data_IF_524057922966
#
_entry.id   IF_524057922966
#
_cell.length_a   1.000
_cell.length_b   1.000
_cell.length_c   1.000
_cell.angle_alpha   90.00
_cell.angle_beta   90.00
_cell.angle_gamma   90.00
#
_symmetry.space_group_name_H-M   'P 1'
#
loop_
_entity.id
_entity.type
_entity.pdbx_description
1 polymer ?
#
# COMPACT_ATOMS: atom_id res chain seq x y z
N UNK A 1 -82.50 34.66 -61.22
CA UNK A 1 -82.97 34.08 -60.33
C UNK A 1 -81.69 33.25 -60.00
N UNK A 2 -81.03 33.09 -58.81
CA UNK A 2 -79.87 32.50 -58.09
C UNK A 2 -78.59 33.07 -58.70
N UNK A 3 -77.91 33.64 -58.11
CA UNK A 3 -76.91 33.27 -57.00
C UNK A 3 -75.45 32.90 -57.81
N UNK A 4 -74.68 33.10 -58.12
CA UNK A 4 -73.02 33.96 -56.77
C UNK A 4 -72.35 32.30 -56.37
N UNK A 5 -70.86 33.01 -56.88
CA UNK A 5 -69.67 33.14 -55.86
C UNK A 5 -68.25 33.64 -56.75
N UNK A 6 -68.23 34.90 -56.18
CA UNK A 6 -66.71 35.41 -56.17
C UNK A 6 -65.25 34.21 -55.97
N UNK A 7 -64.41 34.23 -56.59
CA UNK A 7 -63.14 33.41 -55.91
C UNK A 7 -61.89 34.56 -56.01
N UNK A 8 -61.46 35.09 -55.04
CA UNK A 8 -60.61 36.09 -54.79
C UNK A 8 -59.51 35.27 -54.37
N UNK A 9 -58.48 35.33 -54.92
CA UNK A 9 -56.85 34.42 -54.70
C UNK A 9 -56.41 35.50 -53.65
N UNK A 10 -55.82 34.61 -52.68
CA UNK A 10 -55.20 35.21 -51.06
C UNK A 10 -53.93 34.64 -51.42
N UNK A 11 -52.44 35.00 -51.96
CA UNK A 11 -51.47 34.64 -51.50
C UNK A 11 -50.86 35.29 -50.59
N UNK A 12 -50.69 34.35 -49.25
CA UNK A 12 -49.92 34.38 -47.65
C UNK A 12 -48.86 34.49 -47.58
N UNK A 13 -47.99 35.51 -47.61
CA UNK A 13 -46.36 35.39 -47.80
C UNK A 13 -46.45 35.08 -46.06
N UNK A 14 -45.58 34.11 -45.65
CA UNK A 14 -45.25 33.67 -43.90
C UNK A 14 -44.08 34.65 -43.82
N UNK A 15 -43.64 35.00 -43.46
CA UNK A 15 -42.42 35.54 -42.67
C UNK A 15 -42.71 34.67 -41.45
N UNK A 16 -41.56 33.66 -41.59
CA UNK A 16 -41.05 33.22 -40.42
C UNK A 16 -39.34 34.16 -39.79
N UNK A 17 -39.71 34.52 -38.59
CA UNK A 17 -38.65 35.26 -38.48
C UNK A 17 -37.77 33.74 -36.93
N UNK A 18 -36.58 33.81 -37.58
CA UNK A 18 -35.93 33.15 -36.85
C UNK A 18 -35.20 34.10 -35.83
N UNK A 19 -35.61 33.19 -34.42
CA UNK A 19 -35.16 33.35 -33.11
C UNK A 19 -34.29 33.22 -32.81
N UNK A 20 -32.64 33.78 -32.79
CA UNK A 20 -31.83 32.97 -32.67
C UNK A 20 -31.52 32.95 -30.94
N UNK A 21 -31.82 31.55 -30.63
CA UNK A 21 -31.63 31.70 -29.11
C UNK A 21 -29.98 31.11 -29.11
N UNK A 22 -29.25 32.76 -28.99
CA UNK A 22 -27.64 32.74 -28.38
C UNK A 22 -28.19 32.24 -27.02
N UNK A 23 -28.07 30.93 -27.19
CA UNK A 23 -27.32 29.72 -25.99
C UNK A 23 -25.93 30.26 -25.33
N UNK A 24 -25.82 31.41 -24.47
CA UNK A 24 -24.81 31.48 -23.08
C UNK A 24 -24.50 30.40 -22.90
N UNK A 25 -23.58 29.58 -23.31
CA UNK A 25 -22.77 28.23 -23.10
C UNK A 25 -21.83 29.43 -22.23
N UNK A 26 -22.18 28.93 -20.75
CA UNK A 26 -20.86 29.57 -20.17
C UNK A 26 -19.63 28.87 -19.94
N UNK A 27 -18.54 29.38 -20.51
CA UNK A 27 -17.33 28.52 -20.73
C UNK A 27 -15.91 28.12 -19.78
N UNK A 28 -17.04 27.66 -18.37
CA UNK A 28 -16.22 27.51 -17.20
C UNK A 28 -15.91 26.28 -17.41
N UNK A 29 -17.00 25.75 -18.44
CA UNK A 29 -16.73 23.81 -18.21
C UNK A 29 -16.12 23.05 -19.48
N UNK A 30 -15.47 23.45 -19.98
CA UNK A 30 -14.67 23.05 -21.35
C UNK A 30 -13.35 22.26 -20.96
N UNK A 31 -12.76 23.03 -19.59
CA UNK A 31 -11.38 22.50 -19.73
C UNK A 31 -11.00 21.88 -18.25
N UNK A 32 -11.81 20.75 -18.21
CA UNK A 32 -12.50 20.35 -16.67
C UNK A 32 -11.32 18.61 -16.81
N UNK A 33 -10.66 18.14 -15.47
CA UNK A 33 -10.50 16.98 -15.31
C UNK A 33 -11.20 16.64 -14.30
N UNK A 34 -12.28 15.82 -14.15
CA UNK A 34 -12.18 14.53 -13.50
C UNK A 34 -11.09 13.45 -12.78
N UNK A 35 -10.77 13.70 -11.47
CA UNK A 35 -10.39 12.17 -11.22
C UNK A 35 -11.28 11.39 -10.06
N UNK A 36 -11.23 10.09 -10.76
CA UNK A 36 -11.89 9.40 -9.48
C UNK A 36 -10.42 8.36 -9.33
N UNK A 37 -10.73 8.32 -7.73
CA UNK A 37 -9.21 7.85 -6.97
C UNK A 37 -10.36 6.79 -6.47
N UNK A 38 -9.71 5.63 -6.56
CA UNK A 38 -10.08 3.90 -6.38
C UNK A 38 -8.85 3.67 -5.90
N UNK A 39 -9.00 2.30 -4.89
CA UNK A 39 -8.41 1.45 -4.08
C UNK A 39 -7.79 0.40 -5.34
N UNK A 40 -6.65 0.25 -5.29
CA UNK A 40 -6.04 -0.61 -5.98
C UNK A 40 -6.59 -2.24 -6.43
N UNK A 41 -7.10 -3.00 -5.81
CA UNK A 41 -6.99 -4.11 -5.59
C UNK A 41 -9.10 -4.25 -5.95
N UNK A 42 -9.84 -3.65 -5.10
CA UNK A 42 -11.05 -3.63 -5.05
C UNK A 42 -11.53 -2.49 -6.34
N UNK A 43 -11.24 -1.69 -6.38
CA UNK A 43 -11.64 -0.83 -7.39
C UNK A 43 -12.49 -0.38 -6.49
N UNK A 44 -12.68 0.11 -4.93
CA UNK A 44 -13.45 0.78 -4.57
C UNK A 44 -13.30 2.44 -4.34
N UNK A 45 -14.05 3.13 -4.42
CA UNK A 45 -13.53 4.46 -4.51
C UNK A 45 -12.99 4.98 -3.05
N UNK A 46 -12.19 6.21 -3.24
CA UNK A 46 -11.35 6.39 -2.30
C UNK A 46 -11.89 7.98 -1.34
N UNK A 47 -12.33 8.12 -0.10
CA UNK A 47 -12.64 9.42 -0.01
C UNK A 47 -11.60 9.54 0.93
N UNK A 48 -11.78 11.50 1.24
CA UNK A 48 -10.55 12.43 2.17
C UNK A 48 -9.18 12.03 1.98
N UNK A 49 -9.15 11.68 0.87
CA UNK A 49 -7.06 11.74 -0.07
C UNK A 49 -6.83 13.61 -0.60
N UNK A 50 -6.05 13.99 0.03
CA UNK A 50 -5.48 15.39 -0.47
C UNK A 50 -5.24 15.00 -2.10
N UNK A 51 -5.43 15.71 -2.84
CA UNK A 51 -4.59 15.46 -4.23
C UNK A 51 -4.24 16.72 -4.72
N UNK A 52 -3.23 16.90 -5.52
CA UNK A 52 -2.52 18.14 -6.05
C UNK A 52 -1.94 17.78 -7.14
N UNK A 53 -3.00 18.89 -8.22
CA UNK A 53 -1.97 19.01 -8.96
C UNK A 53 -0.86 19.73 -9.82
N UNK A 54 -0.08 19.54 -10.19
CA UNK A 54 1.11 20.15 -10.86
C UNK A 54 1.29 20.11 -12.22
N UNK A 55 1.85 21.22 -12.65
CA UNK A 55 2.37 21.66 -13.84
C UNK A 55 3.46 20.79 -14.44
N UNK A 56 4.45 20.31 -15.37
CA UNK A 56 5.41 19.71 -15.89
C UNK A 56 6.81 20.24 -15.27
N UNK A 57 6.58 21.48 -15.02
CA UNK A 57 8.01 21.83 -13.95
C UNK A 57 7.97 21.68 -12.22
N UNK A 58 6.61 20.69 -11.99
CA UNK A 58 6.39 21.09 -10.15
C UNK A 58 6.00 21.57 -9.51
N UNK A 59 5.38 22.76 -10.19
CA UNK A 59 4.63 23.80 -9.21
C UNK A 59 3.78 23.56 -9.23
N UNK A 60 2.92 23.56 -7.98
CA UNK A 60 1.00 23.27 -7.79
C UNK A 60 0.33 24.28 -8.23
N UNK A 61 -0.68 23.80 -9.70
CA UNK A 61 -1.56 24.60 -9.86
C UNK A 61 -3.13 24.41 -9.07
N UNK A 62 -2.79 23.62 -8.36
CA UNK A 62 -4.50 23.38 -7.82
C UNK A 62 -4.13 21.90 -6.91
N UNK A 63 -5.01 22.43 -5.60
CA UNK A 63 -5.18 21.09 -4.45
C UNK A 63 -6.70 21.05 -4.07
N UNK A 64 -7.23 19.71 -4.09
CA UNK A 64 -8.51 19.61 -3.71
C UNK A 64 -8.61 18.40 -2.54
N UNK A 65 -9.76 17.87 -2.30
CA UNK A 65 -9.91 16.63 -1.43
C UNK A 65 -11.16 15.74 -2.31
N UNK A 66 -10.64 14.28 -1.64
CA UNK A 66 -11.65 13.59 -2.39
C UNK A 66 -12.71 13.60 -1.61
N UNK A 67 -13.84 13.20 -2.29
CA UNK A 67 -15.23 13.32 -2.16
C UNK A 67 -15.57 11.99 -1.61
N UNK A 68 -16.83 11.76 -1.03
CA UNK A 68 -17.58 10.27 -0.79
C UNK A 68 -17.38 8.82 -2.20
N UNK A 69 -17.70 9.89 -2.98
CA UNK A 69 -17.68 8.75 -4.96
C UNK A 69 -15.92 8.91 -5.16
N UNK A 70 -14.97 9.22 -4.26
CA UNK A 70 -13.29 9.14 -4.58
C UNK A 70 -13.24 10.43 -5.61
N UNK A 71 -14.11 11.16 -6.01
CA UNK A 71 -13.69 12.21 -6.90
C UNK A 71 -12.99 13.62 -6.44
N UNK A 72 -12.38 14.05 -7.43
CA UNK A 72 -11.66 15.54 -7.39
C UNK A 72 -11.96 15.95 -8.83
N UNK A 73 -11.97 17.06 -8.86
CA UNK A 73 -12.22 18.04 -10.07
C UNK A 73 -11.23 19.03 -10.33
N UNK A 74 -10.41 19.40 -11.20
CA UNK A 74 -9.68 20.31 -11.91
C UNK A 74 -10.10 21.42 -12.88
N UNK A 75 -10.32 22.48 -12.80
CA UNK A 75 -10.14 23.16 -14.22
C UNK A 75 -9.02 23.81 -14.55
N UNK A 76 -9.26 24.25 -15.52
CA UNK A 76 -8.29 25.58 -16.66
C UNK A 76 -7.10 24.58 -17.23
N UNK A 77 -7.29 23.22 -17.43
CA UNK A 77 -6.47 22.39 -18.24
C UNK A 77 -5.97 23.10 -19.80
N UNK A 78 -4.80 22.93 -19.63
CA UNK A 78 -4.51 22.93 -21.17
C UNK A 78 -4.09 21.96 -22.12
N UNK A 79 -4.62 21.98 -23.45
CA UNK A 79 -5.09 21.01 -24.02
C UNK A 79 -3.09 20.06 -24.74
N UNK A 80 -3.01 19.40 -24.47
CA UNK A 80 -1.73 18.55 -24.42
C UNK A 80 -0.92 19.42 -23.57
N UNK A 81 -0.65 19.51 -22.44
CA UNK A 81 0.21 19.87 -21.61
C UNK A 81 0.36 18.74 -20.88
N UNK A 82 1.59 18.57 -20.48
CA UNK A 82 1.64 17.79 -19.50
C UNK A 82 1.97 17.89 -18.15
N UNK A 83 1.20 17.15 -17.01
CA UNK A 83 0.50 17.14 -15.51
C UNK A 83 1.20 16.18 -14.42
N UNK A 84 1.32 16.07 -13.37
CA UNK A 84 1.18 15.47 -12.17
C UNK A 84 0.22 15.49 -11.55
N UNK A 85 -0.59 13.99 -10.90
CA UNK A 85 -1.02 14.03 -9.75
C UNK A 85 -0.46 13.59 -8.58
N UNK A 86 -0.83 14.52 -7.34
CA UNK A 86 -0.07 13.77 -6.14
C UNK A 86 -0.98 13.54 -5.36
N UNK A 87 -1.14 12.12 -5.23
CA UNK A 87 -2.67 11.67 -3.67
C UNK A 87 -1.96 11.33 -2.91
N UNK A 88 -2.50 11.69 -1.77
CA UNK A 88 -2.08 10.96 0.20
C UNK A 88 -2.97 11.42 1.22
N UNK A 89 -2.82 11.61 2.24
CA UNK A 89 -3.52 12.14 3.30
C UNK A 89 -2.60 13.49 3.37
N UNK A 90 -3.26 14.74 3.52
CA UNK A 90 -2.64 16.27 3.66
C UNK A 90 -1.64 15.78 4.80
N UNK A 91 -1.38 15.52 5.31
CA UNK A 91 -0.24 15.52 6.52
C UNK A 91 0.95 15.14 5.89
N UNK A 92 1.17 14.53 4.64
CA UNK A 92 2.03 13.95 4.50
C UNK A 92 3.05 14.69 3.37
N UNK A 93 1.69 15.47 2.76
CA UNK A 93 2.54 16.87 2.04
C UNK A 93 3.37 17.53 2.51
N UNK A 94 3.50 17.80 3.69
CA UNK A 94 4.71 18.54 4.63
C UNK A 94 5.68 17.55 4.92
N UNK A 95 5.77 16.44 4.87
CA UNK A 95 7.04 16.00 4.31
C UNK A 95 7.50 15.47 3.22
N UNK A 96 7.05 16.13 2.03
CA UNK A 96 7.23 15.94 0.34
C UNK A 96 6.65 14.21 0.28
N UNK A 97 5.79 13.60 1.26
CA UNK A 97 5.51 12.07 0.35
C UNK A 97 4.24 12.04 0.47
N UNK A 98 3.84 11.39 -0.62
CA UNK A 98 2.87 11.05 -1.87
C UNK A 98 2.36 9.23 -1.19
N UNK A 99 1.12 8.47 -1.29
CA UNK A 99 1.07 7.61 -1.47
C UNK A 99 0.95 7.03 -3.35
N UNK A 100 0.85 8.23 -3.73
CA UNK A 100 0.64 7.77 -5.56
C UNK A 100 0.87 8.96 -5.90
N UNK A 101 2.00 8.64 -7.08
CA UNK A 101 1.87 9.99 -8.34
C UNK A 101 1.92 9.39 -9.76
N UNK A 102 0.54 9.91 -10.37
CA UNK A 102 0.49 9.89 -11.67
C UNK A 102 0.62 11.17 -12.85
N UNK A 103 1.68 10.56 -13.32
CA UNK A 103 1.65 11.40 -14.68
C UNK A 103 0.89 11.24 -15.90
N UNK A 104 0.21 12.39 -16.64
CA UNK A 104 -0.91 12.55 -17.50
C UNK A 104 -0.45 13.78 -18.32
N UNK A 105 -1.19 13.51 -19.87
CA UNK A 105 -0.98 14.36 -20.59
C UNK A 105 -2.71 14.79 -20.62
N UNK A 106 -3.00 16.32 -20.62
CA UNK A 106 -4.32 16.47 -21.02
C UNK A 106 -4.90 16.23 -21.78
N UNK A 107 -6.33 16.17 -22.39
CA UNK A 107 -7.09 16.02 -23.49
C UNK A 107 -8.28 16.46 -23.28
N UNK A 108 -9.25 17.47 -23.78
CA UNK A 108 -10.48 17.74 -23.38
C UNK A 108 -11.63 16.55 -24.20
N UNK A 109 -11.25 15.33 -25.18
CA UNK A 109 -11.56 14.22 -25.39
C UNK A 109 -11.53 13.37 -24.02
N UNK A 110 -10.87 13.34 -23.24
CA UNK A 110 -10.43 12.33 -22.59
C UNK A 110 -10.45 13.26 -20.61
N UNK A 111 -11.82 13.66 -20.64
CA UNK A 111 -11.60 15.09 -19.29
C UNK A 111 -11.62 13.60 -17.72
N UNK A 112 -11.94 12.51 -18.23
CA UNK A 112 -11.85 11.68 -16.99
C UNK A 112 -10.54 10.53 -16.82
N UNK A 113 -9.63 10.65 -15.53
CA UNK A 113 -8.93 9.75 -14.86
C UNK A 113 -9.02 9.06 -14.07
N UNK A 114 -8.92 7.80 -13.73
CA UNK A 114 -8.65 6.70 -13.08
C UNK A 114 -7.60 6.65 -12.22
N UNK A 115 -7.02 7.04 -11.24
CA UNK A 115 -5.89 6.95 -10.12
C UNK A 115 -6.30 5.91 -9.23
N UNK A 116 -5.48 4.53 -9.52
CA UNK A 116 -5.57 3.31 -8.69
C UNK A 116 -4.83 3.76 -7.25
N UNK A 117 -4.88 3.75 -6.53
CA UNK A 117 -4.04 4.23 -4.72
C UNK A 117 -4.03 2.94 -3.67
N UNK A 118 -3.01 2.39 -2.98
CA UNK A 118 -2.99 1.63 -2.14
C UNK A 118 -3.62 1.96 -0.75
N UNK A 119 -3.55 3.41 -0.80
CA UNK A 119 -4.56 4.35 0.44
C UNK A 119 -6.53 3.50 0.75
N UNK A 120 -6.61 3.57 1.94
CA UNK A 120 -7.44 2.76 2.33
C UNK A 120 -8.76 3.68 2.32
N UNK A 121 -10.43 3.47 2.38
CA UNK A 121 -11.17 3.85 3.01
C UNK A 121 -11.42 3.62 4.45
N UNK A 122 -11.15 4.57 5.68
CA UNK A 122 -10.89 3.68 7.11
C UNK A 122 -11.55 2.60 7.77
N UNK A 123 -12.60 2.04 7.07
CA UNK A 123 -13.23 1.04 7.33
C UNK A 123 -12.84 -0.34 6.91
N UNK A 124 -11.76 -0.33 6.19
CA UNK A 124 -11.82 -1.71 5.77
C UNK A 124 -10.45 -1.90 5.66
N UNK A 125 -9.97 -2.99 5.61
CA UNK A 125 -8.21 -3.81 5.81
C UNK A 125 -7.66 -3.82 4.26
N UNK A 126 -6.12 -3.30 4.32
CA UNK A 126 -5.37 -3.46 3.26
C UNK A 126 -5.91 -4.72 2.90
N UNK A 127 -5.60 -4.74 1.39
CA UNK A 127 -6.20 -6.17 0.61
C UNK A 127 -4.55 -6.78 0.34
N UNK A 128 -3.73 -7.30 1.21
CA UNK A 128 -2.53 -7.90 1.62
C UNK A 128 -2.98 -9.50 1.27
N UNK A 129 -2.40 -10.17 0.01
CA UNK A 129 -2.92 -11.22 -0.02
C UNK A 129 -2.22 -12.23 0.86
N UNK A 130 -3.88 -13.58 1.04
CA UNK A 130 -3.32 -14.02 2.65
C UNK A 130 -2.18 -15.14 1.77
N UNK A 131 -1.37 -15.48 2.33
CA UNK A 131 0.03 -16.10 2.21
C UNK A 131 0.31 -17.09 3.29
N UNK A 132 -0.20 -18.14 3.02
CA UNK A 132 0.46 -19.06 4.16
C UNK A 132 2.28 -19.74 4.09
N UNK A 133 2.54 -19.59 5.16
CA UNK A 133 3.86 -20.13 5.17
C UNK A 133 4.51 -21.64 4.76
N UNK A 134 3.07 -22.77 5.71
CA UNK A 134 2.86 -24.30 5.53
C UNK A 134 2.65 -24.54 4.04
N UNK A 135 3.13 -26.13 3.61
CA UNK A 135 4.07 -26.64 4.35
C UNK A 135 5.74 -26.59 3.75
N UNK A 136 5.91 -25.33 2.78
CA UNK A 136 6.97 -25.60 2.73
C UNK A 136 7.98 -24.56 3.46
N UNK A 137 7.82 -23.59 4.49
CA UNK A 137 8.55 -23.01 5.16
C UNK A 137 7.87 -23.35 6.77
N UNK A 138 8.32 -23.66 7.83
CA UNK A 138 7.60 -24.21 8.67
C UNK A 138 8.08 -23.22 10.11
N UNK A 139 9.24 -22.30 9.09
CA UNK A 139 9.98 -21.22 10.38
C UNK A 139 10.02 -19.98 9.39
N UNK A 140 9.42 -19.92 8.46
CA UNK A 140 9.48 -18.87 7.62
C UNK A 140 8.59 -17.86 7.63
N UNK A 141 7.74 -17.22 8.86
CA UNK A 141 6.94 -16.25 8.82
C UNK A 141 7.02 -14.79 8.88
N UNK A 142 8.50 -14.60 8.85
CA UNK A 142 9.51 -13.62 7.83
C UNK A 142 9.24 -13.28 6.76
N UNK A 143 9.89 -14.16 6.12
CA UNK A 143 9.99 -14.17 4.71
C UNK A 143 8.52 -14.57 3.79
N UNK A 144 7.85 -14.66 4.72
CA UNK A 144 6.36 -15.40 4.19
C UNK A 144 5.35 -14.18 4.34
N UNK A 145 5.55 -13.50 5.36
CA UNK A 145 4.95 -11.91 5.67
C UNK A 145 5.40 -11.10 4.46
N UNK A 146 7.30 -11.01 4.02
CA UNK A 146 7.51 -9.92 3.08
C UNK A 146 6.83 -10.08 1.94
N UNK A 147 7.20 -11.50 1.75
CA UNK A 147 6.42 -11.96 0.37
C UNK A 147 4.93 -11.31 0.17
N UNK A 148 4.37 -11.27 1.07
CA UNK A 148 2.64 -11.18 0.83
C UNK A 148 2.47 -10.10 0.98
N UNK A 149 3.34 -8.97 1.11
CA UNK A 149 3.51 -7.32 1.09
C UNK A 149 3.95 -7.11 -0.23
N UNK A 150 5.22 -7.98 -1.29
CA UNK A 150 5.40 -7.56 -2.33
C UNK A 150 3.88 -7.81 -3.26
N UNK A 151 3.35 -8.79 -3.16
CA UNK A 151 2.29 -9.48 -3.74
C UNK A 151 1.51 -8.52 -3.46
N UNK A 152 1.00 -7.78 -2.72
CA UNK A 152 0.07 -6.32 -2.12
C UNK A 152 0.68 -5.65 -3.47
N UNK A 153 1.77 -4.85 -3.76
CA UNK A 153 2.22 -4.46 -4.03
C UNK A 153 2.06 -4.62 -5.96
N UNK A 154 2.09 -5.98 -6.03
CA UNK A 154 1.74 -6.57 -7.84
C UNK A 154 3.31 -7.21 -8.37
N UNK A 155 4.05 -7.46 -7.52
CA UNK A 155 5.17 -8.50 -7.84
C UNK A 155 5.30 -9.49 -7.89
N UNK A 156 5.92 -10.29 -8.74
CA UNK A 156 5.23 -11.44 -8.94
C UNK A 156 6.25 -11.93 -8.24
N UNK A 157 5.99 -12.73 -7.48
CA UNK A 157 7.44 -13.49 -6.50
C UNK A 157 6.57 -14.64 -5.59
N UNK A 158 7.06 -15.53 -5.24
CA UNK A 158 6.91 -16.63 -3.98
C UNK A 158 7.81 -16.43 -2.88
N UNK A 159 7.04 -17.12 -1.78
CA UNK A 159 8.11 -17.20 -0.50
C UNK A 159 9.34 -18.11 -0.50
N UNK A 160 9.53 -19.25 -1.78
CA UNK A 160 10.47 -20.30 -1.93
C UNK A 160 11.65 -19.30 -2.94
N UNK A 161 11.31 -18.33 -3.66
CA UNK A 161 12.10 -17.84 -4.37
C UNK A 161 12.82 -16.32 -3.61
N UNK A 162 11.68 -16.03 -2.24
CA UNK A 162 12.33 -14.49 -1.48
C UNK A 162 13.14 -15.33 -0.60
N UNK A 163 12.77 -17.07 -0.36
CA UNK A 163 13.47 -17.46 0.70
C UNK A 163 15.22 -17.99 0.24
N UNK A 164 15.32 -18.57 -0.65
CA UNK A 164 16.16 -18.96 -1.69
C UNK A 164 17.45 -18.39 -2.46
N UNK A 165 16.44 -17.13 -2.62
CA UNK A 165 17.64 -16.11 -3.27
C UNK A 165 17.79 -14.64 -2.79
N UNK A 166 16.72 -14.44 -2.07
CA UNK A 166 16.41 -12.90 -0.98
C UNK A 166 17.03 -12.87 -0.22
N UNK A 167 17.05 -13.69 1.23
CA UNK A 167 16.74 -13.97 2.72
C UNK A 167 18.43 -14.08 2.86
N UNK A 168 18.94 -13.36 3.30
CA UNK A 168 20.44 -13.79 4.16
C UNK A 168 20.57 -14.73 4.59
N UNK A 169 21.11 -15.53 4.70
CA UNK A 169 20.81 -16.67 5.65
C UNK A 169 22.33 -17.32 5.66
N UNK A 170 22.18 -18.16 7.26
CA UNK A 170 23.88 -18.93 7.23
C UNK A 170 23.77 -19.93 8.32
N UNK A 171 23.99 -21.38 8.08
CA UNK A 171 24.03 -22.03 8.88
C UNK A 171 24.49 -22.21 9.82
N UNK A 172 24.41 -23.07 11.28
CA UNK A 172 24.86 -23.59 12.17
C UNK A 172 26.06 -24.40 12.01
N UNK A 173 26.63 -24.03 13.10
CA UNK A 173 28.17 -24.69 13.05
C UNK A 173 28.26 -24.85 14.22
N UNK A 174 28.96 -26.46 15.05
CA UNK A 174 29.26 -27.27 15.68
C UNK A 174 30.61 -27.10 16.28
N UNK A 175 31.29 -26.51 17.40
CA UNK A 175 32.16 -27.42 18.04
C UNK A 175 32.42 -27.64 19.36
N UNK A 176 32.41 -28.62 19.53
CA UNK A 176 32.08 -29.31 20.61
C UNK A 176 30.37 -29.53 20.99
N UNK A 177 30.26 -29.15 22.09
CA UNK A 177 29.03 -28.95 22.15
C UNK A 177 28.26 -27.37 22.48
N UNK A 178 29.11 -26.53 22.00
CA UNK A 178 28.82 -24.91 21.27
C UNK A 178 27.78 -25.23 19.68
N UNK A 179 27.02 -24.20 19.76
CA UNK A 179 25.91 -23.78 18.53
C UNK A 179 26.99 -22.69 18.30
N UNK A 180 27.39 -22.19 17.17
CA UNK A 180 27.75 -21.27 16.38
C UNK A 180 26.84 -20.84 14.94
N UNK A 181 25.85 -19.38 14.89
CA UNK A 181 25.61 -19.26 13.94
C UNK A 181 25.28 -17.24 13.76
N UNK A 182 24.61 -17.30 13.29
CA UNK A 182 24.75 -15.65 13.07
C UNK A 182 23.81 -14.83 13.68
N UNK A 183 24.44 -13.47 13.92
CA UNK A 183 23.28 -12.31 14.32
C UNK A 183 22.25 -12.53 13.37
N UNK A 184 20.93 -12.76 14.35
CA UNK A 184 19.47 -12.18 13.85
C UNK A 184 19.59 -10.77 13.23
N UNK A 185 20.25 -10.10 13.30
CA UNK A 185 20.02 -8.90 13.25
C UNK A 185 20.67 -8.51 11.31
N UNK A 186 21.77 -9.54 11.36
CA UNK A 186 22.40 -9.84 9.95
C UNK A 186 22.37 -10.61 9.18
N UNK A 187 21.83 -11.99 9.31
CA UNK A 187 21.30 -13.14 8.36
C UNK A 187 20.12 -14.30 9.49
N UNK A 188 19.81 -15.02 8.98
CA UNK A 188 18.84 -15.93 9.27
C UNK A 188 19.30 -17.08 10.09
N UNK A 189 18.92 -17.33 10.90
CA UNK A 189 19.63 -18.55 11.46
C UNK A 189 19.41 -20.11 10.75
N UNK A 190 19.97 -20.76 9.82
CA UNK A 190 19.57 -22.19 9.53
C UNK A 190 18.95 -21.75 8.43
N UNK A 191 18.45 -22.41 7.79
CA UNK A 191 17.33 -22.53 6.92
C UNK A 191 15.77 -22.66 6.73
N UNK A 192 14.82 -21.62 7.10
CA UNK A 192 13.39 -21.50 7.33
C UNK A 192 12.65 -22.61 6.61
N UNK A 193 12.50 -23.32 6.04
CA UNK A 193 12.19 -24.94 5.15
C UNK A 193 12.99 -25.84 5.98
N UNK A 194 13.11 -25.86 6.98
CA UNK A 194 14.37 -26.80 7.51
C UNK A 194 13.26 -27.19 9.41
N UNK A 195 12.48 -28.45 10.12
CA UNK A 195 12.45 -28.21 10.95
C UNK A 195 13.44 -28.14 12.09
N UNK A 196 14.48 -28.92 11.80
CA UNK A 196 15.67 -28.98 13.10
C UNK A 196 16.60 -27.75 12.97
N UNK A 197 16.93 -26.38 11.68
CA UNK A 197 17.55 -25.47 11.43
C UNK A 197 17.20 -24.34 11.53
N UNK A 198 15.45 -24.56 11.22
CA UNK A 198 15.11 -23.29 10.74
C UNK A 198 15.11 -22.25 12.63
N UNK A 199 15.01 -21.04 12.55
CA UNK A 199 14.90 -20.38 13.68
C UNK A 199 14.21 -19.02 13.52
N UNK A 200 15.03 -17.91 13.29
CA UNK A 200 14.13 -16.31 12.82
C UNK A 200 15.05 -15.92 12.31
N UNK A 201 14.86 -14.26 12.02
CA UNK A 201 15.88 -13.37 11.79
C UNK A 201 15.09 -12.06 12.39
N UNK A 202 16.05 -10.58 12.36
CA UNK A 202 14.99 -9.81 12.69
C UNK A 202 14.81 -8.62 11.57
N UNK A 203 14.41 -7.47 11.51
CA UNK A 203 13.90 -6.21 10.53
C UNK A 203 14.92 -6.42 9.71
N UNK A 204 16.24 -6.20 10.09
CA UNK A 204 17.38 -5.56 9.10
C UNK A 204 17.55 -6.82 7.96
N UNK A 205 17.40 -7.87 8.05
CA UNK A 205 17.87 -8.94 7.00
C UNK A 205 16.19 -8.51 6.31
N UNK A 206 15.44 -8.74 6.98
CA UNK A 206 14.53 -9.16 5.50
C UNK A 206 14.17 -7.65 4.98
N UNK A 207 14.70 -6.31 5.43
CA UNK A 207 14.81 -5.35 4.55
C UNK A 207 16.05 -5.62 3.56
N UNK A 208 17.00 -5.75 3.75
CA UNK A 208 18.12 -5.92 3.04
C UNK A 208 17.47 -7.22 1.52
N UNK A 209 16.80 -8.15 1.98
CA UNK A 209 15.48 -9.03 1.42
C UNK A 209 15.03 -8.37 0.20
N UNK A 210 14.08 -7.36 0.89
CA UNK A 210 13.29 -6.66 0.18
C UNK A 210 13.74 -5.59 -0.95
N UNK A 211 14.86 -4.90 -0.51
CA UNK A 211 15.61 -3.91 -1.45
C UNK A 211 16.72 -4.75 -2.57
N UNK A 212 16.68 -5.83 -2.61
CA UNK A 212 17.52 -7.02 -2.71
C UNK A 212 16.62 -7.05 -4.36
N UNK A 213 15.35 -7.78 -4.27
CA UNK A 213 14.77 -7.84 -4.70
C UNK A 213 14.23 -7.06 -5.32
N UNK A 214 13.84 -5.75 -4.83
CA UNK A 214 13.46 -4.40 -5.35
C UNK A 214 14.00 -4.53 -6.79
N UNK A 215 15.08 -4.41 -6.15
CA UNK A 215 16.30 -3.44 -7.51
C UNK A 215 16.79 -4.61 -8.31
N UNK A 216 16.95 -6.10 -8.24
CA UNK A 216 16.80 -7.01 -9.42
C UNK A 216 15.87 -6.99 -10.01
N UNK A 217 14.12 -7.05 -9.28
CA UNK A 217 12.87 -6.88 -10.39
C UNK A 217 12.83 -5.27 -10.80
N UNK A 218 13.75 -4.10 -10.67
CA UNK A 218 13.74 -2.62 -11.14
C UNK A 218 12.49 -1.97 -10.67
N UNK A 219 12.03 -2.46 -9.51
CA UNK A 219 10.60 -1.68 -8.83
C UNK A 219 10.31 -0.44 -8.34
N UNK A 220 9.47 0.32 -8.95
CA UNK A 220 9.37 1.47 -7.62
C UNK A 220 8.93 1.80 -6.47
N UNK A 221 9.75 0.87 -5.70
CA UNK A 221 9.51 0.23 -4.19
C UNK A 221 10.62 0.86 -3.50
N UNK A 222 10.70 1.12 -1.91
CA UNK A 222 12.03 0.70 -1.21
C UNK A 222 11.18 -0.24 -0.14
N UNK A 223 11.69 -0.88 0.53
CA UNK A 223 11.96 -1.00 2.25
C UNK A 223 12.60 -0.30 2.73
N UNK A 224 11.84 -0.04 4.17
CA UNK A 224 12.97 0.65 5.61
C UNK A 224 12.37 -0.58 6.27
N UNK A 225 13.87 -0.39 7.65
CA UNK A 225 13.71 -0.56 8.47
C UNK A 225 12.79 0.92 9.72
N UNK A 226 11.30 0.28 10.07
CA UNK A 226 10.63 1.21 10.93
C UNK A 226 10.99 0.62 12.67
N UNK A 227 11.85 0.06 13.14
CA UNK A 227 11.86 -0.54 14.71
C UNK A 227 11.80 0.86 15.21
N UNK A 228 11.21 0.64 16.48
CA UNK A 228 10.92 1.53 17.25
C UNK A 228 9.68 2.50 17.01
N UNK A 229 8.92 2.15 16.40
CA UNK A 229 7.33 3.05 15.77
C UNK A 229 6.56 2.46 17.07
N UNK A 230 6.31 3.96 17.15
CA UNK A 230 5.04 4.09 18.16
C UNK A 230 3.40 3.32 17.49
N UNK A 231 2.59 3.01 18.28
CA UNK A 231 1.16 2.65 18.15
C UNK A 231 0.52 3.93 17.05
N UNK A 232 0.78 4.90 16.70
CA UNK A 232 0.38 6.10 16.53
C UNK A 232 0.93 6.01 14.93
N UNK A 233 2.71 6.01 15.36
CA UNK A 233 3.17 5.52 13.59
C UNK A 233 3.16 4.84 12.38
N UNK A 234 2.15 3.51 13.74
CA UNK A 234 2.15 2.24 12.70
C UNK A 234 0.58 2.59 11.85
N UNK A 235 0.23 3.04 12.78
CA UNK A 235 -1.55 3.53 12.60
C UNK A 235 -1.37 4.10 11.25
N UNK A 236 -0.46 5.15 11.25
CA UNK A 236 -0.64 6.43 10.24
C UNK A 236 0.41 5.16 8.91
N UNK A 237 1.14 4.88 9.23
CA UNK A 237 1.30 3.94 7.80
C UNK A 237 0.28 3.16 7.23
N UNK A 238 -0.48 2.15 8.40
CA UNK A 238 -1.42 1.60 7.66
C UNK A 238 -2.34 2.40 7.08
N UNK A 239 -3.19 3.58 7.59
CA UNK A 239 -4.22 4.21 6.85
C UNK A 239 -3.53 5.35 5.66
N UNK A 240 -1.92 5.06 5.51
CA UNK A 240 -1.45 5.37 3.85
C UNK A 240 -1.54 4.35 2.97
N UNK A 241 -2.39 3.50 2.99
CA UNK A 241 -2.39 2.44 2.69
C UNK A 241 -0.91 1.18 2.27
N UNK A 242 -0.38 1.43 3.67
CA UNK A 242 1.29 0.94 3.98
C UNK A 242 1.33 -0.17 4.52
N UNK A 243 1.16 -1.42 4.63
CA UNK A 243 0.89 -2.74 5.55
C UNK A 243 2.52 -2.64 5.79
N UNK A 244 2.63 -3.10 7.43
CA UNK A 244 3.48 -2.88 8.40
C UNK A 244 3.51 -4.18 8.83
N UNK A 245 4.76 -5.10 8.70
CA UNK A 245 5.58 -6.14 9.20
C UNK A 245 5.41 -6.13 10.51
N UNK A 246 5.21 -6.50 11.34
CA UNK A 246 5.21 -6.39 12.94
C UNK A 246 5.80 -7.94 13.38
N UNK A 247 6.74 -7.72 14.69
CA UNK A 247 7.57 -8.96 15.23
C UNK A 247 6.21 -8.86 16.59
N UNK A 248 5.75 -9.92 16.67
CA UNK A 248 5.08 -10.34 17.71
C UNK A 248 5.41 -11.94 18.38
N UNK A 249 4.91 -11.97 19.42
CA UNK A 249 4.80 -13.73 19.62
C UNK A 249 3.55 -14.15 19.35
N UNK A 250 3.99 -16.07 18.90
CA UNK A 250 2.50 -16.25 18.04
C UNK A 250 0.95 -16.56 18.85
N UNK A 251 1.49 -16.38 19.87
CA UNK A 251 0.38 -16.07 20.83
C UNK A 251 -0.17 -14.78 21.86
N UNK A 252 0.95 -14.41 21.47
CA UNK A 252 0.92 -12.66 21.67
C UNK A 252 0.95 -12.68 23.23
N UNK A 253 1.57 -13.91 24.08
CA UNK A 253 1.95 -13.72 25.25
C UNK A 253 3.77 -13.68 25.57
N UNK A 254 4.27 -13.23 26.48
CA UNK A 254 5.45 -13.08 26.84
C UNK A 254 6.78 -13.65 26.45
N UNK A 255 8.15 -13.11 25.06
CA UNK A 255 8.77 -13.92 24.69
C UNK A 255 8.96 -15.28 25.72
N UNK A 256 9.34 -16.59 25.25
CA UNK A 256 9.36 -17.70 25.42
C UNK A 256 11.42 -17.93 24.90
N UNK A 257 11.96 -17.61 26.05
CA UNK A 257 13.37 -18.64 25.71
C UNK A 257 13.63 -19.32 26.44
N UNK A 258 14.75 -20.45 25.11
CA UNK A 258 14.95 -21.78 25.96
C UNK A 258 16.16 -21.76 24.11
N UNK A 259 16.99 -21.96 24.82
CA UNK A 259 18.15 -21.95 24.15
C UNK A 259 18.96 -21.14 23.50
N UNK A 260 19.83 -21.22 22.55
CA UNK A 260 20.83 -20.26 21.64
C UNK A 260 21.62 -20.21 21.43
N UNK A 261 22.39 -19.54 20.35
CA UNK A 261 23.94 -20.31 19.91
C UNK A 261 24.71 -18.78 20.19
N UNK A 262 25.91 -19.09 20.37
CA UNK A 262 27.08 -18.12 20.14
C UNK A 262 27.58 -17.55 18.19
N UNK A 263 27.32 -16.09 18.49
CA UNK A 263 27.20 -15.42 17.37
C UNK A 263 28.59 -15.45 16.55
N UNK A 264 29.13 -15.77 15.51
CA UNK A 264 30.20 -16.76 14.81
C UNK A 264 31.26 -15.75 14.91
N UNK A 265 30.71 -14.38 14.71
CA UNK A 265 31.64 -13.51 14.04
C UNK A 265 31.91 -12.69 15.56
N UNK A 266 31.45 -12.60 16.80
CA UNK A 266 31.81 -11.89 17.81
C UNK A 266 31.93 -12.62 19.05
N UNK A 267 31.40 -13.84 19.21
CA UNK A 267 31.16 -15.10 20.26
C UNK A 267 30.20 -15.01 21.14
N UNK A 268 29.81 -13.74 21.14
CA UNK A 268 28.45 -13.46 22.40
C UNK A 268 27.60 -13.88 21.93
N UNK A 269 26.82 -14.89 23.10
CA UNK A 269 25.80 -15.68 23.42
C UNK A 269 24.29 -14.76 23.26
N UNK A 270 23.89 -15.40 21.71
CA UNK A 270 22.59 -15.34 21.65
C UNK A 270 21.49 -16.26 22.06
N UNK A 271 20.37 -15.18 23.07
CA UNK A 271 19.33 -16.04 23.81
C UNK A 271 18.12 -16.14 22.53
N UNK A 272 17.51 -17.59 22.23
CA UNK A 272 16.68 -17.66 21.20
C UNK A 272 15.19 -17.74 21.74
N UNK A 273 14.35 -16.92 21.44
CA UNK A 273 13.04 -16.82 21.08
C UNK A 273 12.01 -17.88 20.60
N UNK A 274 11.25 -18.74 21.57
CA UNK A 274 11.55 -19.92 20.73
C UNK A 274 9.66 -19.56 20.19
N UNK A 275 8.91 -18.79 20.57
CA UNK A 275 7.78 -18.10 20.34
C UNK A 275 7.53 -17.08 19.36
N UNK A 276 8.52 -16.88 18.72
CA UNK A 276 8.54 -15.32 17.74
C UNK A 276 7.73 -15.96 17.03
N UNK A 277 7.14 -14.44 16.40
CA UNK A 277 6.38 -14.44 15.40
C UNK A 277 6.48 -13.58 14.50
N UNK A 278 5.90 -13.40 13.47
CA UNK A 278 5.97 -12.49 12.52
C UNK A 278 4.69 -12.00 11.87
N UNK A 279 3.72 -10.81 11.78
CA UNK A 279 2.14 -10.58 10.91
C UNK A 279 2.18 -9.25 9.76
N UNK A 280 2.04 -9.41 9.56
CA UNK A 280 0.83 -8.27 8.57
C UNK A 280 0.29 -7.61 9.22
N UNK A 281 0.02 -6.47 9.74
CA UNK A 281 -1.18 -5.21 10.01
C UNK A 281 -1.51 -4.85 8.77
N UNK A 282 -2.55 -4.83 8.44
CA UNK A 282 -3.21 -4.66 7.33
C UNK A 282 -4.73 -3.99 7.68
N UNK A 283 -4.69 -3.37 9.39
CA UNK A 283 -6.02 -3.03 9.66
C UNK A 283 -5.74 -2.42 10.91
N UNK A 284 -6.18 -1.44 11.59
CA UNK A 284 -6.32 -0.47 13.50
C UNK A 284 -7.54 0.32 13.08
N UNK A 285 -8.10 -0.38 13.80
CA UNK A 285 -9.76 0.00 14.16
C UNK A 285 -10.42 -0.16 15.47
N UNK A 286 -10.72 1.13 16.57
CA UNK A 286 -11.29 1.18 17.68
C UNK A 286 -10.27 0.20 18.71
N UNK A 287 -10.51 -0.95 19.15
CA UNK A 287 -9.79 -1.90 20.31
C UNK A 287 -9.33 -2.95 19.63
N UNK A 288 -9.04 -3.05 17.98
CA UNK A 288 -8.82 -4.10 17.23
C UNK A 288 -7.58 -3.86 16.51
N UNK A 289 -6.69 -5.08 15.89
CA UNK A 289 -5.32 -5.25 14.75
C UNK A 289 -5.95 -6.06 13.63
N UNK A 290 -6.40 -5.71 12.71
CA UNK A 290 -6.66 -6.80 11.73
C UNK A 290 -5.09 -7.17 10.49
N UNK A 291 -5.01 -8.63 10.92
CA UNK A 291 -3.70 -8.95 10.18
C UNK A 291 -3.56 -9.92 9.77
N UNK A 292 -2.80 -10.00 8.35
CA UNK A 292 -2.48 -11.09 7.76
C UNK A 292 -1.55 -12.00 8.65
N UNK A 293 -2.50 -13.27 9.25
CA UNK A 293 -1.30 -14.11 9.73
C UNK A 293 -0.15 -15.04 9.03
N UNK A 294 1.12 -15.39 8.81
CA UNK A 294 1.77 -16.24 7.71
C UNK A 294 0.87 -18.18 7.60
N UNK A 295 0.36 -17.94 9.55
CA UNK A 295 0.05 -19.88 9.89
C UNK A 295 -1.80 -19.71 9.73
N UNK A 296 -2.17 -18.46 9.59
CA UNK A 296 -3.89 -18.19 9.95
C UNK A 296 -4.43 -17.58 8.72
N UNK A 297 -3.82 -17.19 8.19
CA UNK A 297 -4.53 -16.13 7.05
C UNK A 297 -5.17 -14.78 7.62
N UNK A 298 -6.07 -14.25 7.31
CA UNK A 298 -6.98 -13.12 7.89
C UNK A 298 -7.05 -13.18 9.33
N UNK A 299 -7.00 -12.16 10.46
CA UNK A 299 -7.18 -12.70 12.15
C UNK A 299 -7.29 -11.41 12.73
N UNK A 300 -8.33 -11.05 13.43
CA UNK A 300 -8.67 -9.80 14.46
C UNK A 300 -8.15 -10.41 15.90
N UNK A 301 -7.49 -9.34 16.00
CA UNK A 301 -6.36 -9.56 17.77
C UNK A 301 -7.13 -8.41 18.36
N UNK A 302 -6.64 -8.88 19.54
CA UNK A 302 -7.00 -7.55 20.52
C UNK A 302 -5.60 -6.55 20.39
N UNK A 303 -5.84 -5.25 20.10
CA UNK A 303 -4.73 -4.10 19.93
C UNK A 303 -3.75 -3.79 20.86
N UNK A 304 -4.22 -4.03 22.43
CA UNK A 304 -3.44 -3.78 23.25
C UNK A 304 -2.49 -4.70 23.64
N UNK A 305 -2.93 -5.97 23.41
CA UNK A 305 -2.15 -7.55 23.82
C UNK A 305 -1.51 -7.23 22.20
N UNK A 306 -1.43 -7.53 21.26
CA UNK A 306 -0.90 -6.98 20.68
C UNK A 306 0.52 -6.39 20.28
N UNK A 307 0.36 -4.69 20.74
CA UNK A 307 0.94 -4.35 21.27
C UNK A 307 2.10 -4.39 22.22
N UNK A 308 1.41 -4.80 23.15
CA UNK A 308 2.39 -5.51 23.94
C UNK A 308 3.16 -6.36 23.25
N UNK A 309 2.95 -7.25 23.24
CA UNK A 309 3.78 -8.52 22.08
C UNK A 309 5.00 -7.53 21.69
N UNK A 310 4.31 -6.96 20.34
CA UNK A 310 5.46 -6.23 19.54
C UNK A 310 6.58 -5.22 20.23
N UNK A 311 6.35 -4.52 21.80
CA UNK A 311 6.98 -3.67 22.75
C UNK A 311 7.75 -5.55 23.02
N UNK A 312 7.45 -6.23 23.83
CA UNK A 312 8.31 -7.30 24.11
C UNK A 312 9.16 -7.42 23.50
N UNK A 313 8.81 -7.69 22.14
CA UNK A 313 10.18 -7.91 21.00
C UNK A 313 11.39 -7.30 20.59
N UNK A 314 11.14 -6.09 21.27
CA UNK A 314 12.01 -4.98 20.62
C UNK A 314 11.69 -4.24 19.66
N UNK A 315 10.33 -3.97 19.43
CA UNK A 315 9.38 -2.93 18.52
C UNK A 315 9.77 -3.27 17.22
N UNK A 316 10.23 -4.44 16.99
CA UNK A 316 10.93 -4.72 15.37
C UNK A 316 9.59 -4.49 14.37
N UNK A 317 9.72 -3.46 13.35
CA UNK A 317 8.88 -3.40 12.24
C UNK A 317 9.32 -2.91 10.85
N UNK A 318 8.94 -3.24 10.13
CA UNK A 318 9.44 -2.93 8.54
C UNK A 318 8.30 -2.58 7.35
N UNK A 319 8.68 -1.86 6.60
CA UNK A 319 7.09 -1.35 5.71
C UNK A 319 7.57 -1.49 4.38
N UNK A 320 6.97 -2.31 2.94
CA UNK A 320 7.42 -1.70 1.68
C UNK A 320 6.48 -0.71 1.36
N UNK A 321 6.71 0.41 0.45
CA UNK A 321 6.45 1.72 -0.13
C UNK A 321 6.67 1.80 -1.36
#
# INVERSE_FOLDING_TARGET
MKNSRIIIALVVITLLAACSNKVERNNYDSNKLTVLIVEYSSGAPLNKLYVTLLDNEGSILDSNVSTGEGKVIFHNLEENEEYSLQIGLFENFKTGMYITEKEFTYSQTKQNLIVQTNALNSEQALAVPSLLQHPELPNGCEITTLTAVLNYYGAATDKMEMTDQYLPKQPFKYNGSKKYGPDPNIAYGGYPGSLETGTYVFAEPIVNAANNFIRDRKLKLQAQNISGSTLEEITNYVDMGIPVIAWVTLDLSKPKIRGGWYIEETGEYHQMFTNLHTMVIIGIKNDEVEVMDPLKGYVTLDKTEFFKSYVSLGEQAIVVY
#
